data_IF_403742866517
#
_entry.id   IF_403742866517
#
_cell.length_a   1.000
_cell.length_b   1.000
_cell.length_c   1.000
_cell.angle_alpha   90.00
_cell.angle_beta   90.00
_cell.angle_gamma   90.00
#
_symmetry.space_group_name_H-M   'P 1'
#
loop_
_entity.id
_entity.type
_entity.pdbx_description
1 polymer ?
#
# COMPACT_ATOMS: atom_id res chain seq x y z
N UNK A 1 11.32 16.25 15.75
CA UNK A 1 11.52 16.04 14.21
C UNK A 1 12.92 15.25 14.13
N UNK A 2 14.20 15.42 14.80
CA UNK A 2 15.71 15.44 14.64
C UNK A 2 15.91 13.88 14.96
N UNK A 3 15.36 13.48 15.85
CA UNK A 3 15.80 11.45 16.14
C UNK A 3 14.95 10.50 14.91
N UNK A 4 14.17 11.22 14.33
CA UNK A 4 13.96 10.06 12.77
C UNK A 4 15.08 10.00 11.95
N UNK A 5 15.60 11.07 11.93
CA UNK A 5 16.50 11.67 10.60
C UNK A 5 18.08 10.79 11.19
N UNK A 6 17.93 10.71 12.35
CA UNK A 6 19.54 10.40 12.95
C UNK A 6 19.50 8.40 13.06
N UNK A 7 18.23 7.90 13.49
CA UNK A 7 17.91 7.21 12.86
C UNK A 7 18.06 5.99 11.32
N UNK A 8 17.63 6.76 10.69
CA UNK A 8 17.89 6.35 9.47
C UNK A 8 19.00 6.22 8.97
N UNK A 9 19.77 7.47 9.35
CA UNK A 9 21.39 7.82 8.60
C UNK A 9 22.03 6.45 9.40
N UNK A 10 22.14 6.17 10.65
CA UNK A 10 22.93 4.93 11.29
C UNK A 10 22.32 3.49 10.93
N UNK A 11 20.61 3.56 10.17
CA UNK A 11 20.56 2.02 9.90
C UNK A 11 21.14 2.24 8.16
N UNK A 12 21.32 3.46 7.25
CA UNK A 12 21.99 3.20 5.87
C UNK A 12 23.68 3.23 6.07
N UNK A 13 24.47 3.33 6.80
CA UNK A 13 25.42 3.44 7.32
C UNK A 13 25.77 1.83 7.70
N UNK A 14 24.96 1.63 8.84
CA UNK A 14 25.27 0.32 8.88
C UNK A 14 24.75 -0.79 7.73
N UNK A 15 24.33 -0.51 6.86
CA UNK A 15 24.15 -1.54 5.50
C UNK A 15 25.20 -1.05 5.13
N UNK A 16 25.69 -0.50 4.42
CA UNK A 16 26.59 0.46 3.53
C UNK A 16 28.07 -0.73 4.63
N UNK A 17 28.26 -0.33 5.68
CA UNK A 17 29.13 -1.43 5.79
C UNK A 17 29.15 -3.03 5.95
N UNK A 18 28.01 -3.33 5.91
CA UNK A 18 27.57 -4.79 6.02
C UNK A 18 27.97 -5.02 4.19
N UNK A 19 27.46 -4.25 3.70
CA UNK A 19 27.72 -4.42 2.28
C UNK A 19 29.41 -4.10 1.60
N UNK A 20 30.08 -3.18 1.67
CA UNK A 20 31.56 -3.25 2.07
C UNK A 20 32.54 -4.49 2.55
N UNK A 21 32.11 -4.66 3.81
CA UNK A 21 32.75 -5.91 4.56
C UNK A 21 32.62 -7.52 3.33
N UNK A 22 30.90 -7.48 3.00
CA UNK A 22 30.49 -8.48 2.38
C UNK A 22 31.65 -8.57 1.02
N UNK A 23 31.48 -7.51 0.03
CA UNK A 23 32.24 -7.44 -0.91
C UNK A 23 34.13 -7.61 -0.98
N UNK A 24 34.45 -6.90 0.59
CA UNK A 24 35.94 -7.28 0.71
C UNK A 24 36.56 -8.58 1.31
N UNK A 25 35.16 -9.66 1.47
CA UNK A 25 35.32 -11.26 1.99
C UNK A 25 35.50 -11.53 0.94
N UNK A 26 34.47 -11.68 0.10
CA UNK A 26 34.38 -12.00 -1.55
C UNK A 26 35.93 -11.71 -2.40
N UNK A 27 36.61 -10.61 -2.68
CA UNK A 27 37.57 -10.37 -2.76
C UNK A 27 39.02 -11.32 -1.65
N UNK A 28 38.32 -11.35 -1.17
CA UNK A 28 39.55 -12.09 -0.10
C UNK A 28 39.52 -13.24 -0.50
N UNK A 29 38.34 -13.74 -0.04
CA UNK A 29 38.50 -15.65 -0.78
C UNK A 29 38.76 -15.88 -1.41
N UNK A 30 38.63 -15.08 -3.20
CA UNK A 30 39.01 -15.09 -4.83
C UNK A 30 40.57 -15.13 -4.43
N UNK A 31 41.25 -13.71 -3.85
CA UNK A 31 42.21 -14.03 -3.68
C UNK A 31 43.13 -14.81 -3.00
N UNK A 32 42.45 -15.52 -1.82
CA UNK A 32 43.12 -16.58 -1.22
C UNK A 32 43.00 -17.96 -2.23
N UNK A 33 42.29 -18.12 -2.94
CA UNK A 33 41.81 -19.16 -3.74
C UNK A 33 43.00 -19.33 -5.15
N UNK A 34 43.07 -17.86 -5.82
CA UNK A 34 43.69 -17.70 -6.63
C UNK A 34 45.23 -17.81 -6.44
N UNK A 35 45.40 -17.68 -5.20
CA UNK A 35 47.10 -17.17 -4.85
C UNK A 35 47.42 -18.19 -4.15
N UNK A 36 46.55 -19.70 -3.81
CA UNK A 36 46.74 -20.94 -3.07
C UNK A 36 47.84 -20.40 -1.61
N UNK A 37 46.82 -18.73 -1.08
CA UNK A 37 47.14 -18.64 0.64
C UNK A 37 46.39 -19.17 1.85
N UNK A 38 46.70 -19.51 2.71
CA UNK A 38 45.90 -19.66 3.39
C UNK A 38 45.01 -18.53 4.55
N UNK A 39 43.80 -19.01 4.21
CA UNK A 39 42.47 -18.46 4.61
C UNK A 39 43.21 -17.79 5.77
N UNK A 40 43.14 -16.47 6.01
CA UNK A 40 43.27 -15.58 7.22
C UNK A 40 42.34 -16.02 8.71
N UNK A 41 42.68 -16.74 9.26
CA UNK A 41 41.15 -16.70 10.20
C UNK A 41 40.47 -15.69 11.54
N UNK A 42 41.90 -15.10 11.21
CA UNK A 42 41.51 -13.25 12.02
C UNK A 42 40.78 -12.39 11.48
N UNK A 43 40.67 -12.37 9.92
CA UNK A 43 39.93 -11.92 9.10
C UNK A 43 37.80 -12.35 9.15
N UNK A 44 37.70 -13.36 9.70
CA UNK A 44 36.75 -14.14 9.82
C UNK A 44 36.03 -13.19 11.28
N UNK A 45 36.90 -13.39 12.07
CA UNK A 45 36.57 -12.89 13.48
C UNK A 45 36.29 -11.26 13.67
N UNK A 46 36.76 -10.36 12.25
CA UNK A 46 36.43 -9.25 11.92
C UNK A 46 34.69 -9.28 11.63
N UNK A 47 34.16 -10.03 11.25
CA UNK A 47 33.02 -9.80 10.63
C UNK A 47 31.90 -10.42 11.88
N UNK A 48 32.93 -11.27 13.10
CA UNK A 48 31.58 -11.11 14.23
C UNK A 48 30.46 -9.74 14.29
N UNK A 49 30.80 -8.73 14.84
CA UNK A 49 30.35 -7.87 14.54
C UNK A 49 29.25 -7.28 14.06
N UNK A 50 29.59 -7.34 12.81
CA UNK A 50 28.70 -7.28 11.27
C UNK A 50 27.68 -8.52 10.96
N UNK A 51 28.03 -9.67 11.97
CA UNK A 51 27.05 -10.61 11.58
C UNK A 51 25.94 -10.12 12.60
N UNK A 52 26.53 -9.87 13.88
CA UNK A 52 25.74 -9.24 15.35
C UNK A 52 25.26 -8.58 15.01
N UNK A 53 25.39 -6.98 13.88
CA UNK A 53 24.89 -6.09 13.85
C UNK A 53 24.06 -6.59 12.90
N UNK A 54 24.29 -7.51 11.81
CA UNK A 54 23.16 -8.29 10.67
C UNK A 54 21.84 -8.91 11.82
N UNK A 55 22.15 -9.35 12.77
CA UNK A 55 21.16 -10.42 13.84
C UNK A 55 20.35 -9.49 14.32
N UNK A 56 20.56 -8.32 14.84
CA UNK A 56 20.08 -7.20 15.47
C UNK A 56 18.88 -6.44 14.50
N UNK A 57 19.17 -6.39 13.72
CA UNK A 57 18.92 -5.44 11.86
C UNK A 57 18.22 -6.42 11.45
N UNK A 58 18.19 -7.39 11.59
CA UNK A 58 17.55 -8.64 10.74
C UNK A 58 16.23 -8.34 9.97
N UNK A 59 15.44 -8.19 10.59
CA UNK A 59 14.45 -7.98 10.36
C UNK A 59 14.16 -6.26 9.55
N UNK A 60 14.73 -5.25 9.99
CA UNK A 60 15.01 -4.09 8.33
C UNK A 60 15.22 -4.42 7.67
N UNK A 61 16.99 -5.08 7.16
CA UNK A 61 17.13 -5.98 6.38
C UNK A 61 16.00 -7.00 5.32
N UNK A 62 15.70 -7.94 5.95
CA UNK A 62 14.59 -8.59 5.36
C UNK A 62 13.20 -8.12 5.15
N UNK A 63 12.98 -6.54 5.69
CA UNK A 63 11.96 -5.78 5.19
C UNK A 63 12.91 -4.76 3.60
N UNK A 64 13.31 -4.13 3.79
CA UNK A 64 14.26 -3.72 2.49
C UNK A 64 14.44 -4.69 1.54
N UNK A 65 15.05 -6.08 1.78
CA UNK A 65 15.28 -6.53 0.37
C UNK A 65 14.02 -6.91 0.14
N UNK A 66 12.97 -7.50 0.88
CA UNK A 66 11.35 -7.76 0.19
C UNK A 66 11.19 -6.61 -0.79
N UNK A 67 11.23 -5.74 0.14
CA UNK A 67 10.67 -3.58 -0.51
C UNK A 67 11.50 -3.87 -2.05
N UNK A 68 12.86 -4.38 -2.70
CA UNK A 68 13.25 -4.17 -3.58
C UNK A 68 12.92 -5.55 -4.35
N UNK A 69 12.95 -6.74 -3.96
CA UNK A 69 12.50 -8.04 -4.97
C UNK A 69 11.09 -7.36 -5.53
N UNK A 70 10.02 -6.92 -4.63
CA UNK A 70 8.85 -6.58 -4.77
C UNK A 70 8.73 -5.41 -6.22
N UNK A 71 9.66 -4.83 -5.41
CA UNK A 71 10.18 -3.58 -6.73
C UNK A 71 10.22 -4.13 -7.76
N UNK A 72 11.19 -4.99 -8.04
CA UNK A 72 11.90 -5.48 -9.00
C UNK A 72 10.78 -6.63 -9.75
N UNK A 73 9.98 -7.30 -9.02
CA UNK A 73 9.08 -8.30 -9.96
C UNK A 73 8.10 -7.32 -9.95
N UNK A 74 7.26 -6.23 -9.85
CA UNK A 74 6.17 -5.12 -10.64
C UNK A 74 4.87 -6.05 -10.65
N UNK A 75 4.82 -6.67 -9.12
CA UNK A 75 3.43 -7.08 -10.07
C UNK A 75 1.94 -6.53 -9.58
N UNK A 76 0.63 -7.47 -10.18
CA UNK A 76 -0.04 -6.51 -10.53
C UNK A 76 -1.49 -6.44 -9.37
N UNK A 77 -2.13 -5.76 -8.65
CA UNK A 77 -3.01 -5.38 -7.57
C UNK A 77 -4.15 -5.21 -8.01
N UNK A 78 -5.49 -5.53 -7.79
CA UNK A 78 -6.57 -4.70 -7.66
C UNK A 78 -6.31 -3.96 -6.50
N UNK A 79 -6.57 -2.53 -6.44
CA UNK A 79 -6.81 -1.90 -5.51
C UNK A 79 -7.71 -0.95 -5.51
N UNK A 80 -8.65 -1.15 -4.21
CA UNK A 80 -9.90 -0.64 -4.54
C UNK A 80 -9.72 0.48 -3.34
N UNK A 81 -10.26 2.45 -3.55
CA UNK A 81 -10.29 2.53 -2.22
C UNK A 81 -11.43 3.59 -2.71
N UNK A 82 -12.31 3.93 -1.10
CA UNK A 82 -13.69 4.35 -0.93
C UNK A 82 -13.67 5.09 -0.02
N UNK A 83 -14.70 6.35 0.22
CA UNK A 83 -15.05 6.93 0.93
C UNK A 83 -16.34 7.19 1.15
N UNK A 84 -16.87 6.96 2.37
CA UNK A 84 -18.62 7.20 2.53
C UNK A 84 -18.98 8.52 3.35
N UNK A 85 -19.78 9.39 2.74
CA UNK A 85 -20.13 10.50 3.47
C UNK A 85 -21.69 10.14 4.14
N UNK A 86 -21.77 10.39 5.02
CA UNK A 86 -22.99 10.79 5.13
C UNK A 86 -23.79 12.42 5.56
N UNK A 87 -24.75 12.26 4.74
CA UNK A 87 -25.57 13.85 4.63
C UNK A 87 -26.99 14.25 4.30
N UNK A 88 -27.41 14.95 4.88
CA UNK A 88 -28.59 15.45 5.16
C UNK A 88 -29.11 16.42 4.30
N UNK A 89 -28.32 16.47 3.27
CA UNK A 89 -28.65 17.30 1.92
C UNK A 89 -29.43 16.50 1.10
N UNK A 90 -30.56 16.96 0.59
CA UNK A 90 -31.66 16.89 -0.20
C UNK A 90 -31.09 16.02 -1.71
N UNK A 91 -31.13 15.24 -2.23
CA UNK A 91 -30.55 14.33 -2.91
C UNK A 91 -30.77 15.08 -4.61
N UNK A 92 -29.89 15.79 -5.02
CA UNK A 92 -29.58 16.61 -6.08
C UNK A 92 -28.63 15.60 -7.08
N UNK A 93 -29.37 15.16 -8.13
CA UNK A 93 -28.14 14.71 -9.28
C UNK A 93 -27.04 15.58 -9.47
N UNK A 94 -27.97 17.03 -10.24
CA UNK A 94 -27.46 17.60 -10.62
C UNK A 94 -25.94 18.41 -9.86
N UNK A 95 -26.32 18.50 -8.85
CA UNK A 95 -25.12 18.93 -7.48
C UNK A 95 -24.03 17.79 -7.54
N UNK A 96 -24.28 16.25 -7.74
CA UNK A 96 -23.68 15.30 -7.63
C UNK A 96 -22.96 15.55 -8.59
N UNK A 97 -23.01 15.38 -9.98
CA UNK A 97 -22.63 15.45 -11.16
C UNK A 97 -21.66 16.62 -11.22
N UNK A 98 -22.16 17.84 -10.85
CA UNK A 98 -21.03 19.11 -10.79
C UNK A 98 -19.72 18.69 -9.78
N UNK A 99 -20.10 18.20 -8.55
CA UNK A 99 -19.29 17.55 -7.75
C UNK A 99 -17.96 16.62 -8.07
N UNK A 100 -18.62 15.48 -9.06
CA UNK A 100 -17.69 14.65 -9.35
C UNK A 100 -17.16 15.53 -10.91
N UNK A 101 -17.63 16.13 -11.48
CA UNK A 101 -16.91 17.38 -12.70
C UNK A 101 -15.70 18.15 -11.77
N UNK A 102 -15.88 18.73 -11.00
CA UNK A 102 -14.81 19.79 -10.30
C UNK A 102 -13.64 18.37 -9.89
N UNK A 103 -14.09 17.68 -8.96
CA UNK A 103 -13.05 16.64 -8.59
C UNK A 103 -12.31 16.23 -9.85
N UNK A 104 -12.79 15.48 -11.16
CA UNK A 104 -12.19 15.11 -12.24
C UNK A 104 -11.35 16.19 -13.00
N UNK A 105 -11.84 17.21 -13.35
CA UNK A 105 -11.03 18.31 -13.60
C UNK A 105 -9.96 18.99 -12.77
N UNK A 106 -9.45 18.38 -11.45
CA UNK A 106 -8.63 18.93 -10.58
C UNK A 106 -7.65 17.90 -10.49
N UNK A 107 -8.30 16.71 -10.49
CA UNK A 107 -7.40 15.27 -10.88
C UNK A 107 -6.83 15.38 -12.24
N UNK A 108 -7.16 16.01 -13.32
CA UNK A 108 -7.42 15.42 -14.84
C UNK A 108 -7.40 14.28 -15.43
N UNK A 109 -8.52 14.00 -14.73
CA UNK A 109 -9.34 12.83 -15.25
C UNK A 109 -9.91 12.51 -16.48
N UNK A 110 -9.73 11.75 -17.39
CA UNK A 110 -10.58 11.73 -18.87
C UNK A 110 -11.55 10.49 -18.74
N UNK A 111 -12.23 10.54 -19.62
CA UNK A 111 -13.38 9.25 -19.86
C UNK A 111 -12.91 8.43 -20.85
N UNK A 112 -12.83 7.12 -20.24
CA UNK A 112 -11.63 6.01 -20.79
C UNK A 112 -12.65 5.72 -22.66
N UNK A 113 -13.99 5.96 -22.82
CA UNK A 113 -14.79 5.71 -23.86
C UNK A 113 -15.82 7.35 -24.45
N UNK A 114 -14.88 8.58 -24.75
CA UNK A 114 -15.38 9.61 -25.60
C UNK A 114 -16.50 10.71 -24.69
N UNK A 115 -17.32 10.14 -24.10
CA UNK A 115 -18.47 10.93 -23.28
C UNK A 115 -19.07 10.64 -21.87
N UNK A 116 -19.19 11.63 -21.50
CA UNK A 116 -19.86 11.84 -20.42
C UNK A 116 -20.85 11.22 -19.99
N UNK A 117 -21.10 10.34 -19.19
CA UNK A 117 -22.73 9.99 -19.00
C UNK A 117 -22.91 10.89 -17.91
N UNK A 118 -24.61 11.39 -17.52
CA UNK A 118 -25.00 12.10 -16.75
C UNK A 118 -25.13 10.99 -15.35
N UNK A 119 -25.45 11.46 -14.34
CA UNK A 119 -25.73 10.54 -12.74
C UNK A 119 -27.21 11.14 -13.09
N UNK A 120 -28.18 9.68 -12.99
CA UNK A 120 -29.66 9.59 -12.84
C UNK A 120 -30.33 8.70 -12.41
N UNK A 121 -29.17 7.94 -11.15
CA UNK A 121 -29.86 6.74 -10.83
C UNK A 121 -28.73 6.76 -9.17
N UNK A 122 -29.62 6.02 -8.16
CA UNK A 122 -28.98 5.82 -6.88
C UNK A 122 -27.61 5.41 -6.89
N UNK A 123 -27.43 4.50 -7.98
CA UNK A 123 -26.30 3.91 -8.80
C UNK A 123 -25.56 4.20 -9.91
N UNK A 124 -24.30 4.69 -9.83
CA UNK A 124 -23.39 5.10 -11.16
C UNK A 124 -22.18 4.14 -11.19
N UNK A 125 -21.54 4.17 -12.39
CA UNK A 125 -20.38 3.18 -12.48
C UNK A 125 -19.73 3.74 -13.89
N UNK A 126 -18.52 4.46 -14.07
CA UNK A 126 -18.17 5.11 -15.42
C UNK A 126 -16.34 4.71 -15.27
N UNK A 127 -15.61 4.56 -16.48
CA UNK A 127 -14.84 4.18 -16.62
C UNK A 127 -13.82 5.81 -16.58
N UNK A 128 -12.73 5.86 -16.11
CA UNK A 128 -12.08 6.82 -16.16
C UNK A 128 -10.24 6.64 -16.51
N UNK A 129 -10.02 7.87 -17.04
CA UNK A 129 -8.25 7.39 -17.34
C UNK A 129 -7.90 9.22 -16.61
N UNK A 130 -6.44 8.38 -15.76
CA UNK A 130 -5.61 9.48 -15.33
C UNK A 130 -4.92 10.08 -16.43
N UNK A 131 -4.33 11.62 -16.28
CA UNK A 131 -3.21 12.18 -17.15
C UNK A 131 -2.07 10.90 -17.30
N UNK A 132 -1.33 10.29 -16.46
CA UNK A 132 -0.83 9.34 -16.70
C UNK A 132 -1.02 7.74 -17.31
N UNK A 133 -2.50 7.46 -18.23
CA UNK A 133 -3.26 6.73 -18.71
C UNK A 133 -3.56 5.93 -17.98
N UNK A 134 -3.57 5.68 -16.74
CA UNK A 134 -4.11 4.71 -15.54
C UNK A 134 -5.35 4.85 -15.79
N UNK A 135 -6.26 3.66 -16.47
CA UNK A 135 -7.57 3.04 -16.63
C UNK A 135 -8.12 2.78 -15.06
N UNK A 136 -8.88 3.00 -14.56
CA UNK A 136 -9.56 2.65 -13.92
C UNK A 136 -11.44 3.22 -13.32
N UNK A 137 -12.43 2.47 -12.63
CA UNK A 137 -13.51 2.55 -12.31
C UNK A 137 -14.27 3.79 -11.47
N UNK A 138 -14.67 4.61 -11.81
CA UNK A 138 -15.65 5.71 -10.37
C UNK A 138 -16.81 5.00 -10.49
N UNK A 139 -17.18 4.79 -9.45
CA UNK A 139 -18.34 4.19 -8.51
C UNK A 139 -19.28 4.69 -7.74
N UNK A 140 -20.15 5.61 -8.24
CA UNK A 140 -21.21 6.19 -6.58
C UNK A 140 -22.35 5.15 -6.74
N UNK A 141 -22.60 4.99 -5.28
CA UNK A 141 -23.77 4.87 -4.91
C UNK A 141 -24.15 5.43 -3.57
N UNK A 142 -25.59 5.97 -3.65
CA UNK A 142 -26.29 6.69 -3.12
C UNK A 142 -27.37 5.65 -1.77
N UNK A 143 -27.07 5.34 -1.00
CA UNK A 143 -28.19 4.59 0.19
C UNK A 143 -28.65 5.53 1.31
N UNK A 144 -30.02 5.45 1.14
CA UNK A 144 -30.91 6.08 2.32
C UNK A 144 -30.73 4.99 3.79
N UNK A 145 -30.09 5.85 4.46
CA UNK A 145 -29.90 5.98 5.66
C UNK A 145 -30.57 6.03 6.73
N UNK A 146 -31.88 5.89 7.40
CA UNK A 146 -32.98 6.50 8.21
C UNK A 146 -33.05 7.88 7.76
N UNK A 147 -32.94 9.00 8.34
CA UNK A 147 -32.54 10.64 8.24
C UNK A 147 -31.86 11.05 7.27
N UNK A 148 -30.69 10.20 6.95
CA UNK A 148 -29.37 10.89 5.94
C UNK A 148 -29.23 9.92 4.72
N UNK A 149 -28.40 10.56 3.70
CA UNK A 149 -27.98 9.90 2.39
C UNK A 149 -26.88 9.86 2.71
N UNK A 150 -26.31 8.39 2.96
CA UNK A 150 -24.83 7.48 2.64
C UNK A 150 -24.41 7.81 1.35
N UNK A 151 -23.55 8.62 0.73
CA UNK A 151 -22.65 8.60 -0.25
C UNK A 151 -21.55 7.85 -0.31
N UNK A 152 -21.38 6.58 -0.97
CA UNK A 152 -20.48 5.93 -1.25
C UNK A 152 -19.55 6.00 -2.41
N UNK A 153 -18.07 6.37 -2.34
CA UNK A 153 -17.65 6.95 -3.65
C UNK A 153 -16.56 5.91 -3.81
N UNK A 154 -16.28 5.12 -4.90
CA UNK A 154 -15.27 4.21 -4.37
C UNK A 154 -14.38 4.06 -6.27
N UNK A 155 -13.14 4.57 -6.23
CA UNK A 155 -11.82 4.38 -7.28
C UNK A 155 -11.93 2.82 -7.47
N UNK A 156 -11.64 2.08 -8.32
CA UNK A 156 -11.49 0.61 -8.13
C UNK A 156 -10.26 0.88 -9.83
N UNK A 157 -9.15 0.40 -9.21
CA UNK A 157 -7.97 0.23 -9.83
C UNK A 157 -7.14 -1.28 -9.93
N UNK A 158 -6.86 -1.49 -11.33
CA UNK A 158 -5.54 -2.81 -11.57
C UNK A 158 -4.54 -1.87 -11.82
N UNK A 159 -3.42 -2.06 -10.58
CA UNK A 159 -2.25 -1.28 -10.79
C UNK A 159 -1.14 -2.02 -10.62
N UNK A 160 0.09 -1.90 -10.71
CA UNK A 160 1.30 -2.32 -10.23
C UNK A 160 1.53 -1.77 -8.40
N UNK A 161 2.03 -3.05 -7.81
CA UNK A 161 1.78 -2.91 -7.09
C UNK A 161 2.70 -1.71 -6.08
N UNK A 162 3.30 -0.88 -7.28
CA UNK A 162 4.60 0.22 -6.81
C UNK A 162 3.73 1.85 -6.94
N UNK A 163 2.86 1.44 -7.71
CA UNK A 163 1.81 2.89 -7.98
C UNK A 163 0.64 2.81 -6.92
N UNK A 164 0.45 1.71 -5.76
CA UNK A 164 -0.52 2.15 -4.88
C UNK A 164 -0.50 3.20 -4.13
N UNK A 165 0.52 3.74 -3.69
CA UNK A 165 1.11 5.31 -3.41
C UNK A 165 0.61 6.03 -4.11
N UNK A 166 0.91 6.10 -5.53
CA UNK A 166 0.56 7.59 -5.75
C UNK A 166 -1.55 7.12 -6.26
N UNK A 167 -1.78 6.37 -6.68
CA UNK A 167 -3.13 5.97 -6.53
C UNK A 167 -4.17 6.86 -5.65
N UNK A 168 -3.40 6.14 -4.22
CA UNK A 168 -4.27 6.82 -2.86
C UNK A 168 -4.09 7.91 -2.93
N UNK A 169 -2.74 9.06 -3.52
CA UNK A 169 -2.90 10.18 -3.22
C UNK A 169 -3.28 11.09 -4.58
N UNK A 170 -4.08 10.09 -5.60
CA UNK A 170 -4.64 10.86 -6.27
C UNK A 170 -6.37 10.92 -5.85
N UNK A 171 -6.59 10.12 -5.03
CA UNK A 171 -7.84 9.29 -4.51
C UNK A 171 -8.17 10.53 -3.65
N UNK A 172 -7.19 10.96 -2.48
CA UNK A 172 -7.14 11.91 -1.79
C UNK A 172 -7.74 13.08 -2.29
N UNK A 173 -6.74 13.62 -3.46
CA UNK A 173 -7.66 15.08 -4.37
C UNK A 173 -8.87 14.85 -4.54
N UNK A 174 -9.07 13.83 -4.95
CA UNK A 174 -10.48 13.45 -5.66
C UNK A 174 -11.35 13.73 -4.48
N UNK A 175 -11.15 12.77 -3.56
CA UNK A 175 -12.06 13.31 -2.32
C UNK A 175 -12.57 14.73 -1.75
N UNK A 176 -11.07 15.25 -1.49
CA UNK A 176 -10.78 16.48 -0.99
C UNK A 176 -11.57 17.20 -1.32
N UNK A 177 -11.97 17.61 -3.24
CA UNK A 177 -12.80 18.36 -4.05
C UNK A 177 -14.09 17.91 -4.33
N UNK A 178 -14.23 16.49 -3.96
CA UNK A 178 -15.65 15.97 -3.57
C UNK A 178 -16.32 16.42 -2.80
N UNK A 179 -15.99 16.10 -1.56
CA UNK A 179 -16.44 16.43 -0.63
C UNK A 179 -16.27 18.39 -0.41
N UNK A 180 -15.80 19.40 -0.58
CA UNK A 180 -15.36 20.22 -0.58
C UNK A 180 -17.17 21.34 -0.40
N UNK A 181 -16.99 22.04 0.58
CA UNK A 181 -18.78 22.39 0.74
C UNK A 181 -19.58 21.43 0.70
N UNK A 182 -19.47 20.07 1.10
CA UNK A 182 -20.43 19.18 1.41
C UNK A 182 -20.99 19.13 3.03
N UNK A 183 -21.91 19.42 3.09
CA UNK A 183 -22.43 19.07 4.99
C UNK A 183 -22.55 17.84 5.29
N UNK A 184 -21.13 17.50 5.87
CA UNK A 184 -21.17 16.19 6.78
C UNK A 184 -21.24 15.94 7.57
N UNK A 185 -21.90 14.47 8.58
CA UNK A 185 -22.10 14.58 9.56
C UNK A 185 -21.23 13.18 10.54
N UNK A 186 -20.82 12.34 9.06
CA UNK A 186 -19.82 11.37 9.17
C UNK A 186 -19.02 10.87 7.89
N UNK A 187 -17.70 10.79 8.38
CA UNK A 187 -16.65 10.01 7.09
C UNK A 187 -16.14 9.05 7.73
N UNK A 188 -16.17 8.13 6.47
CA UNK A 188 -15.45 6.82 6.81
C UNK A 188 -14.66 6.05 5.59
N UNK A 189 -13.16 5.92 5.48
CA UNK A 189 -12.44 5.64 4.33
C UNK A 189 -12.20 4.13 4.51
N UNK A 190 -12.27 3.41 3.53
CA UNK A 190 -12.33 2.00 3.06
C UNK A 190 -10.95 1.96 2.14
N UNK A 191 -9.91 1.01 2.25
CA UNK A 191 -9.13 0.54 1.10
C UNK A 191 -8.93 -0.72 1.65
N UNK A 192 -8.92 -1.30 -0.07
CA UNK A 192 -8.65 -2.91 -0.25
C UNK A 192 -7.57 -3.11 -1.17
N UNK A 193 -6.96 -4.09 -0.95
CA UNK A 193 -5.47 -4.17 -2.00
C UNK A 193 -5.72 -5.63 -1.69
N UNK A 194 -6.10 -6.17 -3.61
CA UNK A 194 -6.51 -7.61 -3.28
C UNK A 194 -5.14 -7.88 -4.18
N UNK A 195 -4.45 -9.09 -3.96
CA UNK A 195 -3.10 -9.65 -4.37
C UNK A 195 -3.47 -11.30 -5.03
N UNK A 196 -5.18 -11.54 -5.17
CA UNK A 196 -5.41 -13.09 -5.59
C UNK A 196 -4.59 -13.30 -7.08
N UNK A 197 -4.78 -12.64 -8.18
CA UNK A 197 -4.12 -12.62 -8.94
C UNK A 197 -2.49 -13.36 -8.95
N UNK A 198 -1.73 -12.70 -8.25
CA UNK A 198 -0.61 -12.82 -8.37
C UNK A 198 -0.31 -13.65 -7.13
N UNK A 199 -1.08 -14.46 -6.48
CA UNK A 199 -0.68 -14.87 -5.05
C UNK A 199 0.26 -14.86 -4.08
N UNK A 200 0.76 -13.39 -4.04
CA UNK A 200 1.04 -13.04 -2.91
C UNK A 200 0.43 -12.58 -1.59
N UNK A 201 1.20 -12.83 -0.65
CA UNK A 201 0.40 -12.92 0.26
C UNK A 201 1.03 -11.31 1.48
N UNK A 202 0.03 -10.91 2.06
CA UNK A 202 0.23 -9.48 2.83
C UNK A 202 1.15 -9.88 4.56
N UNK A 203 0.81 -10.95 4.50
CA UNK A 203 2.11 -11.48 6.67
C UNK A 203 2.90 -11.14 6.45
N UNK A 204 3.56 -10.03 6.60
CA UNK A 204 4.78 -9.24 6.25
C UNK A 204 5.51 -9.73 7.66
N UNK A 205 4.59 -9.51 9.24
CA UNK A 205 4.94 -9.25 10.39
C UNK A 205 4.91 -10.64 11.46
N UNK A 206 4.21 -11.09 10.41
CA UNK A 206 4.10 -12.80 11.01
C UNK A 206 4.75 -13.74 10.11
N UNK A 207 6.04 -13.93 10.72
CA UNK A 207 7.10 -14.95 10.37
C UNK A 207 6.16 -15.95 11.54
N UNK A 208 5.07 -16.26 11.82
CA UNK A 208 5.05 -17.43 13.03
C UNK A 208 6.05 -18.21 12.38
N UNK A 209 6.51 -18.55 13.55
CA UNK A 209 7.36 -19.60 13.93
C UNK A 209 7.32 -20.96 12.89
N UNK A 210 8.00 -21.31 12.17
CA UNK A 210 7.83 -22.09 10.90
C UNK A 210 6.38 -23.22 11.57
N UNK A 211 5.25 -23.23 11.47
CA UNK A 211 3.98 -23.75 11.37
C UNK A 211 4.44 -24.35 10.25
N UNK A 212 4.19 -25.73 10.22
CA UNK A 212 4.28 -26.83 9.70
C UNK A 212 2.49 -26.75 9.28
N UNK A 213 2.05 -25.52 8.68
CA UNK A 213 1.13 -25.36 9.03
C UNK A 213 0.38 -25.81 7.12
N UNK A 214 0.33 -26.67 6.43
CA UNK A 214 -0.42 -27.11 5.31
C UNK A 214 -1.28 -26.33 4.62
N UNK A 215 -2.11 -25.80 5.39
CA UNK A 215 -3.05 -25.24 5.32
C UNK A 215 -2.86 -24.17 5.86
N UNK A 216 -2.98 -22.72 5.08
CA UNK A 216 -2.50 -21.14 5.52
C UNK A 216 -3.73 -20.44 4.83
N UNK A 217 -4.82 -21.43 4.23
CA UNK A 217 -5.91 -20.77 3.52
C UNK A 217 -6.77 -20.25 4.57
N UNK A 218 -7.22 -20.32 5.54
CA UNK A 218 -8.06 -19.70 6.72
C UNK A 218 -7.47 -18.40 8.00
N UNK A 219 -6.13 -18.17 7.39
CA UNK A 219 -5.56 -17.17 8.27
C UNK A 219 -6.49 -15.63 8.02
N UNK A 220 -6.94 -15.12 8.67
CA UNK A 220 -7.78 -14.05 8.82
C UNK A 220 -7.27 -13.27 10.42
N UNK A 221 -6.56 -12.43 10.32
CA UNK A 221 -6.29 -11.46 11.21
C UNK A 221 -6.85 -10.07 11.03
N UNK A 222 -7.76 -9.97 11.98
CA UNK A 222 -8.29 -8.65 12.49
C UNK A 222 -7.72 -7.96 13.77
N UNK A 223 -7.33 -6.82 13.43
CA UNK A 223 -7.11 -6.18 14.79
C UNK A 223 -7.98 -4.37 14.85
N UNK A 224 -8.07 -3.83 15.32
CA UNK A 224 -8.80 -2.65 16.08
C UNK A 224 -7.72 -2.03 16.77
N UNK A 225 -6.55 -0.70 15.88
CA UNK A 225 -5.56 -0.08 16.89
C UNK A 225 -6.38 1.39 16.37
N UNK A 226 -6.87 2.25 17.89
CA UNK A 226 -7.26 3.79 17.52
C UNK A 226 -8.21 4.29 16.39
N UNK A 227 -9.04 3.15 16.06
CA UNK A 227 -9.92 3.91 15.50
C UNK A 227 -9.43 3.25 13.79
N UNK A 228 -8.83 2.69 13.54
CA UNK A 228 -7.94 1.77 12.53
C UNK A 228 -8.55 0.32 12.10
N UNK A 229 -9.29 0.14 11.95
CA UNK A 229 -9.95 -1.81 11.54
C UNK A 229 -8.64 -2.35 10.34
N UNK A 230 -8.30 -3.16 10.44
CA UNK A 230 -7.59 -3.80 9.72
C UNK A 230 -7.82 -5.16 9.63
N UNK A 231 -7.83 -5.57 8.62
CA UNK A 231 -8.33 -7.44 8.10
C UNK A 231 -7.34 -8.10 6.93
N UNK A 232 -6.48 -8.74 7.36
CA UNK A 232 -5.60 -9.37 6.82
C UNK A 232 -5.58 -10.89 6.62
N UNK A 233 -5.91 -11.20 4.75
CA UNK A 233 -6.01 -12.76 4.45
C UNK A 233 -4.71 -13.20 3.35
N UNK A 234 -4.84 -14.10 3.45
CA UNK A 234 -3.92 -14.78 2.44
C UNK A 234 -3.64 -14.19 1.38
N UNK A 235 -4.47 -13.71 0.46
CA UNK A 235 -4.09 -12.31 -0.57
C UNK A 235 -4.89 -10.83 -0.56
N UNK A 236 -5.58 -10.59 0.58
CA UNK A 236 -5.91 -9.41 0.76
C UNK A 236 -5.84 -8.39 1.96
N UNK A 237 -5.68 -7.22 1.55
CA UNK A 237 -5.57 -5.83 2.94
C UNK A 237 -7.06 -5.10 3.02
N UNK A 238 -7.70 -5.32 3.72
CA UNK A 238 -8.96 -4.58 3.68
C UNK A 238 -8.48 -3.43 5.34
N UNK A 239 -8.72 -2.24 5.10
CA UNK A 239 -8.54 -1.44 6.19
C UNK A 239 -9.68 -0.70 5.62
N UNK A 240 -10.18 0.29 7.25
CA UNK A 240 -11.07 1.00 7.46
C UNK A 240 -10.55 2.06 8.71
N UNK A 241 -11.14 3.28 8.39
CA UNK A 241 -11.23 4.02 9.53
C UNK A 241 -12.19 5.34 9.14
N UNK A 242 -12.31 6.48 9.97
CA UNK A 242 -12.91 7.78 10.21
C UNK A 242 -11.85 8.57 9.88
N UNK A 243 -10.45 8.73 10.10
CA UNK A 243 -9.33 9.22 9.43
C UNK A 243 -8.62 8.66 8.83
N UNK A 244 -7.98 9.59 7.45
CA UNK A 244 -7.34 8.85 6.02
C UNK A 244 -6.03 8.94 6.59
N UNK A 245 -5.47 10.03 7.51
CA UNK A 245 -4.47 9.95 8.24
C UNK A 245 -3.72 8.20 8.90
N UNK A 246 -4.67 7.52 9.07
CA UNK A 246 -4.50 6.37 9.41
C UNK A 246 -4.23 5.20 8.55
N UNK A 247 -4.98 5.64 7.59
CA UNK A 247 -4.92 4.85 6.27
C UNK A 247 -3.35 5.06 5.44
N UNK A 248 -3.30 6.16 5.55
CA UNK A 248 -2.19 6.68 5.45
C UNK A 248 -0.80 5.65 5.61
N UNK A 249 -0.94 5.67 6.85
CA UNK A 249 0.23 4.45 7.72
C UNK A 249 0.09 3.09 7.37
N UNK A 250 -0.69 2.54 6.73
CA UNK A 250 -0.79 0.99 5.94
C UNK A 250 -0.27 1.14 4.55
N UNK A 251 -0.35 2.23 3.59
CA UNK A 251 -0.28 2.33 2.13
C UNK A 251 1.61 2.66 2.54
N UNK A 252 1.93 3.47 3.62
CA UNK A 252 3.15 3.74 3.57
C UNK A 252 4.17 2.29 3.79
N UNK A 253 3.36 1.53 4.96
CA UNK A 253 4.03 0.20 5.23
C UNK A 253 3.82 -1.02 4.79
N UNK A 254 3.11 -1.08 3.36
CA UNK A 254 2.30 -1.96 2.58
C UNK A 254 3.65 -2.50 1.86
N UNK A 255 3.78 -3.90 1.50
CA UNK A 255 4.70 -4.40 0.65
C UNK A 255 4.02 -5.56 0.19
N UNK A 256 4.00 -5.91 -0.92
CA UNK A 256 3.92 -7.04 -1.78
C UNK A 256 4.68 -8.01 -1.31
N UNK A 257 4.45 -9.26 -0.69
CA UNK A 257 5.42 -9.82 -0.54
C UNK A 257 5.11 -11.40 -1.32
N UNK A 258 6.55 -11.96 -2.28
CA UNK A 258 6.46 -13.32 -2.80
C UNK A 258 5.70 -14.03 -2.00
N UNK A 259 5.63 -15.19 -2.39
CA UNK A 259 4.77 -16.42 -2.04
C UNK A 259 5.63 -16.96 -0.98
N UNK A 260 4.66 -17.15 0.13
CA UNK A 260 5.17 -18.10 0.90
C UNK A 260 5.08 -19.51 0.75
N UNK A 261 6.11 -20.22 0.22
CA UNK A 261 6.03 -21.55 -0.31
C UNK A 261 6.37 -22.40 1.20
#
# INVERSE_FOLDING_TARGET
MIGRCRLNMKKIFIFVLISLTSIMTVINIYNAVANNIVINWMSLTSLAPVIIAMYSEFDWIYVTWNKLRSWAKNNTVAFSSSFFVYTDEQKSYAELQQRVSNAMKTCKFTFQQGVSREITSNYYKTGLKTCNGLNFYLSISIDPCEELNVINVKLDYQISSRTVKNSWSDFKKFRDEFINGLATQKKRYNIVIDMKETGLNPFYRLTLKPIKAKHLDDVCLKFNENGLNVEITKNRIAASAQDPDLIDKIIKQYIPLTSVY
#
